data_IF_913204627584
#
_entry.id   IF_913204627584
#
_cell.length_a   1.000
_cell.length_b   1.000
_cell.length_c   1.000
_cell.angle_alpha   90.00
_cell.angle_beta   90.00
_cell.angle_gamma   90.00
#
_symmetry.space_group_name_H-M   'P 1'
#
loop_
_entity.id
_entity.type
_entity.pdbx_description
1 polymer ?
#
# COMPACT_ATOMS: atom_id res chain seq x y z
N UNK A 1 -8.33 36.68 4.42
CA UNK A 1 -9.11 35.40 5.10
C UNK A 1 -7.76 34.41 5.73
N UNK A 2 -8.18 34.02 7.28
CA UNK A 2 -6.98 33.36 7.62
C UNK A 2 -6.97 31.84 6.90
N UNK A 3 -5.66 31.58 7.03
CA UNK A 3 -5.24 30.16 6.48
C UNK A 3 -5.14 28.89 7.71
N UNK A 4 -6.11 27.87 7.77
CA UNK A 4 -6.68 27.30 8.86
C UNK A 4 -5.34 25.89 8.19
N UNK A 5 -3.82 25.48 8.81
CA UNK A 5 -3.08 24.51 8.40
C UNK A 5 -3.70 23.62 9.41
N UNK A 6 -3.56 22.19 8.42
CA UNK A 6 -3.90 21.08 9.48
C UNK A 6 -2.55 20.94 10.60
N UNK A 7 -3.22 20.35 11.60
CA UNK A 7 -1.88 19.57 12.52
C UNK A 7 -0.81 18.48 11.99
N UNK A 8 0.09 18.51 12.30
CA UNK A 8 0.88 17.39 11.52
C UNK A 8 0.77 16.03 12.61
N UNK A 9 0.57 15.07 12.13
CA UNK A 9 1.14 13.77 12.87
C UNK A 9 2.28 13.61 13.23
N UNK A 10 2.35 13.01 14.30
CA UNK A 10 3.55 12.94 15.46
C UNK A 10 4.17 11.26 14.64
N UNK A 11 5.63 10.97 14.59
CA UNK A 11 5.69 9.46 14.10
C UNK A 11 4.75 8.35 14.56
N UNK A 12 4.83 8.68 16.27
CA UNK A 12 4.06 7.18 16.67
C UNK A 12 1.89 6.80 15.90
N UNK A 13 1.90 8.45 15.80
CA UNK A 13 0.28 8.39 15.23
C UNK A 13 0.42 7.56 13.38
N UNK A 14 1.35 8.54 13.12
CA UNK A 14 1.87 8.06 11.09
C UNK A 14 1.50 6.31 11.39
N UNK A 15 2.63 5.94 12.16
CA UNK A 15 2.76 4.24 12.22
C UNK A 15 1.62 3.42 12.81
N UNK A 16 0.92 3.90 13.62
CA UNK A 16 -0.38 3.59 14.33
C UNK A 16 -1.38 3.38 13.05
N UNK A 17 -1.38 4.89 12.30
CA UNK A 17 -2.49 4.47 11.09
C UNK A 17 -1.46 3.55 9.77
N UNK A 18 -0.73 3.32 9.44
CA UNK A 18 -0.02 2.56 8.88
C UNK A 18 -0.22 0.90 9.09
N UNK A 19 -0.19 0.93 10.43
CA UNK A 19 -0.56 -0.89 11.07
C UNK A 19 -1.93 -0.80 11.01
N UNK A 20 -2.83 0.19 10.85
CA UNK A 20 -4.57 -0.43 11.25
C UNK A 20 -5.11 -0.30 9.53
N UNK A 21 -4.72 0.20 8.61
CA UNK A 21 -5.44 0.66 7.72
C UNK A 21 -4.93 -0.73 6.89
N UNK A 22 -5.62 -0.96 5.73
CA UNK A 22 -5.58 -2.28 5.06
C UNK A 22 -5.11 -1.70 3.12
N UNK A 23 -5.85 -0.68 2.74
CA UNK A 23 -5.58 -0.04 1.49
C UNK A 23 -4.44 0.68 1.38
N UNK A 24 -4.19 1.07 0.34
CA UNK A 24 -3.15 2.29 0.48
C UNK A 24 -3.95 2.82 -1.51
N UNK A 25 -3.52 4.51 -1.91
CA UNK A 25 -3.12 4.14 -3.02
C UNK A 25 -1.94 4.69 -3.61
N UNK A 26 -1.20 4.40 -4.59
CA UNK A 26 0.12 4.39 -5.32
C UNK A 26 0.26 5.44 -6.95
N UNK A 27 0.38 6.39 -6.51
CA UNK A 27 0.32 7.19 -7.81
C UNK A 27 1.75 6.78 -8.33
N UNK A 28 1.69 6.71 -9.96
CA UNK A 28 2.98 6.56 -10.65
C UNK A 28 3.11 7.62 -11.88
N UNK A 29 4.69 7.84 -12.04
CA UNK A 29 4.64 8.81 -13.28
C UNK A 29 4.09 7.83 -14.44
N UNK A 30 2.78 8.42 -15.09
CA UNK A 30 2.36 7.22 -16.36
C UNK A 30 3.32 8.26 -17.36
N UNK A 31 2.54 7.88 -18.79
CA UNK A 31 3.37 8.65 -20.05
C UNK A 31 2.51 10.26 -19.71
N UNK A 32 1.28 9.87 -20.25
CA UNK A 32 0.66 11.60 -20.41
C UNK A 32 0.04 12.18 -19.46
N UNK A 33 -0.63 11.04 -18.72
CA UNK A 33 -1.34 10.80 -17.60
C UNK A 33 -0.28 10.30 -16.39
N UNK A 34 -0.68 10.93 -14.95
CA UNK A 34 -0.13 9.94 -14.01
C UNK A 34 -1.34 8.81 -13.64
N UNK A 35 -0.73 8.01 -13.28
CA UNK A 35 -1.79 6.15 -13.27
C UNK A 35 -1.42 6.30 -11.23
N UNK A 36 -2.64 6.07 -11.05
CA UNK A 36 -3.33 5.86 -9.54
C UNK A 36 -3.63 4.81 -9.60
N UNK A 37 -3.75 3.71 -8.98
CA UNK A 37 -4.36 2.46 -8.08
C UNK A 37 -4.65 2.10 -6.74
N UNK A 38 -5.42 1.65 -6.34
CA UNK A 38 -5.43 1.02 -4.90
C UNK A 38 -4.66 -0.45 -4.93
N UNK A 39 -4.20 -0.69 -3.79
CA UNK A 39 -3.30 -1.74 -3.62
C UNK A 39 -3.43 -2.24 -2.03
N UNK A 40 -3.92 -3.27 -1.78
CA UNK A 40 -3.14 -3.94 -0.64
C UNK A 40 -2.13 -3.68 0.13
N UNK A 41 -1.64 -3.41 1.15
CA UNK A 41 -0.39 -3.67 1.89
C UNK A 41 -0.49 -3.95 3.15
N UNK A 42 1.06 -4.64 3.13
CA UNK A 42 1.54 -4.88 5.13
C UNK A 42 2.33 -3.70 5.56
N UNK A 43 2.47 -3.74 6.67
CA UNK A 43 3.78 -2.57 7.05
C UNK A 43 4.46 -3.32 7.97
N UNK A 44 5.57 -3.99 7.52
CA UNK A 44 6.60 -4.56 8.71
C UNK A 44 8.30 -3.85 8.93
N UNK A 45 7.97 -3.98 10.26
CA UNK A 45 9.66 -3.34 10.68
C UNK A 45 9.90 -2.18 9.94
N UNK A 46 8.96 -0.88 9.85
CA UNK A 46 9.09 0.03 9.49
C UNK A 46 8.98 0.49 7.79
N UNK A 47 8.46 -1.00 6.78
CA UNK A 47 8.56 -0.89 5.19
C UNK A 47 7.01 -1.38 5.11
N UNK A 48 6.76 -0.24 3.67
CA UNK A 48 5.50 -0.83 3.27
C UNK A 48 5.92 -1.65 2.30
N UNK A 49 4.98 -3.06 2.09
CA UNK A 49 5.11 -4.28 1.07
C UNK A 49 3.69 -4.29 -0.18
N UNK A 50 3.72 -4.34 -0.98
CA UNK A 50 2.81 -4.09 -2.07
C UNK A 50 3.06 -5.42 -2.57
N UNK A 51 1.75 -6.23 -3.17
CA UNK A 51 2.43 -7.06 -4.20
C UNK A 51 1.53 -6.68 -5.52
N UNK A 52 2.33 -7.73 -6.93
CA UNK A 52 1.91 -7.10 -8.25
C UNK A 52 1.42 -8.05 -8.64
N UNK A 53 1.00 -8.14 -10.19
CA UNK A 53 0.60 -9.28 -11.00
C UNK A 53 2.08 -9.39 -11.72
N UNK A 54 2.61 -10.03 -12.26
CA UNK A 54 3.65 -10.40 -13.25
C UNK A 54 3.24 -9.74 -14.85
N UNK A 55 2.01 -9.62 -14.83
CA UNK A 55 0.95 -9.05 -16.13
C UNK A 55 0.75 -7.49 -15.65
N UNK A 56 -0.06 -7.01 -16.87
CA UNK A 56 -0.42 -5.54 -16.75
C UNK A 56 0.31 -3.96 -16.47
N UNK A 57 -0.12 -3.06 -16.39
CA UNK A 57 0.33 -1.80 -17.01
C UNK A 57 1.04 -1.68 -15.61
N UNK A 58 0.88 -2.45 -14.38
CA UNK A 58 1.67 -2.10 -13.18
C UNK A 58 3.58 -2.13 -13.41
N UNK A 59 3.48 -2.82 -13.72
CA UNK A 59 4.87 -3.65 -14.09
C UNK A 59 5.59 -2.91 -15.27
N UNK A 60 4.78 -2.60 -16.12
CA UNK A 60 5.48 -1.41 -17.22
C UNK A 60 5.60 0.04 -16.85
N UNK A 61 4.61 0.19 -16.18
CA UNK A 61 5.03 1.79 -15.29
C UNK A 61 6.45 1.92 -14.33
N UNK A 62 6.92 0.57 -13.22
CA UNK A 62 7.70 0.12 -12.70
C UNK A 62 9.12 0.32 -12.81
N UNK A 63 9.09 -0.28 -14.40
CA UNK A 63 10.09 -0.19 -15.44
C UNK A 63 10.33 0.70 -16.15
N UNK A 64 9.49 2.22 -15.86
CA UNK A 64 9.78 2.96 -16.35
C UNK A 64 9.88 4.38 -15.64
N UNK A 65 9.61 3.88 -14.26
CA UNK A 65 10.06 4.71 -12.86
C UNK A 65 9.39 4.29 -11.93
N UNK A 66 10.23 4.11 -10.92
CA UNK A 66 10.29 3.99 -9.66
C UNK A 66 9.93 4.59 -8.11
N UNK A 67 10.04 5.76 -8.55
CA UNK A 67 9.62 6.58 -8.11
C UNK A 67 7.98 6.95 -8.17
N UNK A 68 7.71 7.12 -6.55
CA UNK A 68 6.04 7.02 -6.43
C UNK A 68 5.89 7.79 -5.68
N UNK A 69 4.43 7.95 -5.40
CA UNK A 69 3.80 8.63 -4.18
C UNK A 69 2.70 7.33 -3.39
N UNK A 70 3.15 7.40 -2.29
CA UNK A 70 2.15 6.43 -1.26
C UNK A 70 1.21 7.09 -0.48
N UNK A 71 -0.35 6.90 -0.85
CA UNK A 71 -1.01 7.59 0.12
C UNK A 71 -2.06 6.59 0.85
N UNK A 72 -2.81 7.18 1.95
CA UNK A 72 -2.88 6.32 3.08
C UNK A 72 -4.02 6.95 3.82
N UNK A 73 -4.87 7.09 4.09
CA UNK A 73 -5.90 7.55 4.73
C UNK A 73 -6.98 6.85 5.49
N UNK A 74 -7.35 7.53 6.33
CA UNK A 74 -8.87 7.29 7.25
C UNK A 74 -9.58 8.43 7.44
N UNK A 75 -10.79 8.41 7.58
CA UNK A 75 -11.87 9.42 7.66
C UNK A 75 -13.20 8.61 8.10
N UNK A 76 -13.82 9.92 8.35
CA UNK A 76 -15.59 9.40 8.82
C UNK A 76 -16.18 9.98 7.59
N UNK A 77 -17.58 9.09 7.61
CA UNK A 77 -18.23 9.79 6.10
C UNK A 77 -18.26 11.57 5.83
N UNK A 78 -18.74 12.04 7.20
CA UNK A 78 -19.15 13.17 7.04
C UNK A 78 -17.84 14.41 7.12
N UNK A 79 -16.75 13.48 6.95
CA UNK A 79 -15.31 14.00 7.51
C UNK A 79 -15.12 15.23 8.70
N UNK A 80 -15.94 14.52 9.87
CA UNK A 80 -15.41 15.47 10.85
C UNK A 80 -14.73 15.06 11.78
N UNK A 81 -13.97 13.60 11.52
CA UNK A 81 -12.47 12.99 11.64
C UNK A 81 -11.64 12.84 10.42
N UNK A 82 -10.61 12.84 9.98
CA UNK A 82 -9.49 12.41 9.29
C UNK A 82 -8.28 12.61 9.64
N UNK A 83 -7.34 11.75 8.64
CA UNK A 83 -6.90 11.49 8.80
C UNK A 83 -5.80 10.95 7.60
N UNK A 84 -4.32 11.58 7.35
CA UNK A 84 -4.15 10.81 5.86
C UNK A 84 -2.50 10.90 6.58
N UNK A 85 -1.41 9.85 5.42
CA UNK A 85 0.22 9.74 5.06
C UNK A 85 0.09 9.79 3.88
N UNK A 86 1.28 10.97 3.13
CA UNK A 86 2.06 10.64 1.79
C UNK A 86 3.13 10.04 1.98
N UNK A 87 3.55 9.35 1.69
CA UNK A 87 4.60 9.15 1.54
C UNK A 87 5.52 9.25 0.34
N UNK A 88 6.64 10.29 -0.14
CA UNK A 88 7.53 9.91 -1.60
C UNK A 88 8.74 9.10 -1.44
N UNK A 89 8.86 7.75 -2.26
CA UNK A 89 9.77 6.97 -2.39
C UNK A 89 10.41 6.06 -4.00
N UNK A 90 10.85 5.34 -3.82
CA UNK A 90 11.03 3.88 -4.71
C UNK A 90 10.73 3.20 -4.72
N UNK A 91 9.87 2.57 -5.67
CA UNK A 91 9.46 0.73 -5.34
C UNK A 91 10.68 0.01 -5.98
N UNK A 92 10.88 -1.02 -5.05
CA UNK A 92 11.71 -2.00 -5.39
C UNK A 92 10.88 -3.45 -5.21
N UNK A 93 11.11 -4.36 -6.50
CA UNK A 93 11.06 -5.74 -6.21
C UNK A 93 12.08 -6.28 -5.31
N UNK A 94 11.14 -6.99 -4.26
CA UNK A 94 12.18 -7.97 -3.45
C UNK A 94 12.30 -9.02 -3.81
N UNK A 95 13.32 -9.11 -3.74
CA UNK A 95 14.54 -10.41 -4.57
C UNK A 95 14.69 -11.31 -3.69
N UNK A 96 14.73 -11.10 -2.28
CA UNK A 96 15.26 -11.88 -1.10
C UNK A 96 14.45 -12.86 -1.29
N UNK A 97 14.36 -14.00 -1.14
CA UNK A 97 13.45 -15.19 -0.80
C UNK A 97 12.89 -15.21 0.35
N UNK A 98 13.74 -15.16 1.42
CA UNK A 98 13.36 -14.80 3.31
C UNK A 98 12.20 -14.33 3.14
N UNK A 99 12.69 -13.07 2.79
CA UNK A 99 11.78 -11.20 2.95
C UNK A 99 10.66 -11.63 1.98
N UNK A 100 10.78 -12.43 0.82
CA UNK A 100 9.63 -12.09 0.04
C UNK A 100 8.12 -13.61 0.67
N UNK A 101 8.68 -14.53 0.69
CA UNK A 101 7.90 -15.70 1.69
C UNK A 101 7.37 -14.66 3.02
N UNK A 102 7.89 -14.23 3.53
CA UNK A 102 7.69 -13.57 4.81
C UNK A 102 6.43 -12.58 4.57
N UNK A 103 7.19 -11.44 3.87
CA UNK A 103 5.59 -10.64 3.41
C UNK A 103 4.13 -11.35 2.95
N UNK A 104 4.47 -12.30 2.16
CA UNK A 104 2.99 -13.20 1.41
C UNK A 104 2.63 -13.69 2.67
N UNK A 105 3.28 -14.34 3.71
CA UNK A 105 2.66 -15.20 4.80
C UNK A 105 1.77 -13.91 5.80
N UNK A 106 2.51 -12.83 5.80
CA UNK A 106 2.23 -11.70 6.58
C UNK A 106 0.57 -11.06 5.91
N UNK A 107 0.95 -10.37 4.29
CA UNK A 107 -0.57 -10.33 3.53
C UNK A 107 -1.26 -11.47 3.78
N UNK A 108 -1.33 -12.72 3.50
CA UNK A 108 -2.45 -13.77 3.54
C UNK A 108 -3.07 -13.92 5.04
N UNK A 109 -2.33 -13.72 6.40
CA UNK A 109 -2.82 -13.37 7.37
C UNK A 109 -3.52 -11.99 7.62
N UNK A 110 -3.32 -11.32 7.34
CA UNK A 110 -4.10 -9.91 7.15
C UNK A 110 -5.08 -10.00 6.59
N UNK A 111 -5.41 -10.65 5.21
CA UNK A 111 -6.16 -10.92 4.24
C UNK A 111 -7.20 -11.73 5.07
N UNK A 112 -6.82 -12.93 5.55
CA UNK A 112 -7.85 -14.03 6.38
C UNK A 112 -8.72 -13.08 7.73
N UNK A 113 -7.78 -12.22 8.36
CA UNK A 113 -8.58 -11.74 9.44
C UNK A 113 -9.46 -10.22 8.96
N UNK A 114 -9.45 -9.67 7.66
CA UNK A 114 -9.34 -8.27 7.43
C UNK A 114 -10.76 -8.33 5.76
N UNK A 115 -9.79 -9.24 5.02
CA UNK A 115 -10.32 -8.58 3.86
C UNK A 115 -11.33 -9.99 3.24
N UNK A 116 -12.52 -9.75 2.46
CA UNK A 116 -12.85 -10.75 1.35
C UNK A 116 -12.61 -11.20 0.56
N UNK A 117 -12.48 -12.76 0.58
CA UNK A 117 -12.58 -13.49 -1.18
C UNK A 117 -12.90 -12.76 -2.01
N UNK A 118 -13.52 -11.94 -2.15
CA UNK A 118 -13.66 -11.36 -3.49
C UNK A 118 -12.38 -10.21 -3.87
N UNK A 119 -11.79 -9.98 -3.17
CA UNK A 119 -10.51 -9.30 -3.37
C UNK A 119 -9.92 -9.90 -4.09
N UNK A 120 -9.53 -10.91 -3.23
CA UNK A 120 -8.55 -12.35 -4.36
C UNK A 120 -8.89 -12.45 -5.67
N UNK A 121 -9.51 -12.78 -6.14
CA UNK A 121 -10.68 -12.93 -7.52
C UNK A 121 -10.34 -11.74 -7.95
N UNK A 122 -10.00 -10.66 -7.85
CA UNK A 122 -9.38 -9.28 -8.43
C UNK A 122 -8.25 -9.38 -8.86
N UNK A 123 -7.63 -10.29 -8.20
CA UNK A 123 -5.81 -10.09 -8.10
C UNK A 123 -5.41 -11.39 -8.38
N UNK A 124 -6.24 -12.31 -9.55
CA UNK A 124 -5.84 -13.31 -10.27
C UNK A 124 -5.89 -15.00 -9.63
N UNK A 125 -7.07 -14.49 -8.61
CA UNK A 125 -7.14 -16.28 -7.93
C UNK A 125 -8.07 -16.41 -8.85
N UNK A 126 -8.38 -17.59 -8.72
CA UNK A 126 -10.26 -18.16 -9.05
C UNK A 126 -11.31 -17.38 -7.90
N UNK A 127 -12.35 -17.85 -8.53
CA UNK A 127 -13.61 -17.46 -7.59
C UNK A 127 -13.04 -18.43 -6.54
N UNK A 128 -13.28 -19.98 -6.16
CA UNK A 128 -13.33 -20.77 -5.30
C UNK A 128 -11.59 -20.60 -4.71
N UNK A 129 -10.85 -19.85 -5.12
CA UNK A 129 -9.43 -19.99 -3.62
C UNK A 129 -10.05 -19.02 -2.74
N UNK A 130 -9.25 -19.03 -1.77
CA UNK A 130 -9.57 -18.52 -0.78
C UNK A 130 -7.96 -17.47 -0.02
N UNK A 131 -8.12 -16.92 0.73
CA UNK A 131 -6.89 -16.59 1.60
C UNK A 131 -5.79 -17.74 1.67
N UNK A 132 -5.87 -18.93 1.97
CA UNK A 132 -5.11 -20.28 2.28
C UNK A 132 -4.37 -20.14 0.72
N UNK A 133 -4.67 -19.76 -0.18
CA UNK A 133 -4.19 -20.42 -1.71
C UNK A 133 -3.21 -18.94 -1.76
N UNK A 134 -2.91 -17.46 -1.21
CA UNK A 134 -2.11 -16.62 -1.29
C UNK A 134 -0.78 -17.68 -0.63
N UNK A 135 0.01 -18.16 -0.80
CA UNK A 135 1.19 -18.88 -0.69
C UNK A 135 2.41 -18.28 -1.72
N UNK A 136 3.81 -18.59 -1.20
CA UNK A 136 5.40 -18.36 -1.74
C UNK A 136 5.22 -18.98 -2.82
N UNK A 137 4.26 -20.06 -2.51
CA UNK A 137 4.69 -21.09 -4.33
C UNK A 137 3.74 -20.49 -5.81
N UNK A 138 3.08 -19.26 -5.25
CA UNK A 138 2.26 -18.69 -6.13
C UNK A 138 3.15 -17.97 -6.78
N UNK A 139 2.86 -17.55 -8.23
CA UNK A 139 3.91 -16.47 -8.93
C UNK A 139 3.21 -15.13 -8.25
N UNK A 140 4.07 -14.72 -7.67
CA UNK A 140 3.44 -13.55 -6.87
C UNK A 140 4.16 -12.36 -6.65
N UNK A 141 4.61 -11.04 -7.23
CA UNK A 141 5.56 -10.40 -7.47
C UNK A 141 5.61 -9.23 -5.94
N UNK A 142 6.34 -9.12 -5.00
CA UNK A 142 6.38 -8.38 -3.96
C UNK A 142 7.25 -7.24 -3.91
N UNK A 143 6.80 -6.34 -3.87
CA UNK A 143 7.45 -4.98 -4.14
C UNK A 143 7.55 -3.94 -2.64
N UNK A 144 8.45 -3.24 -2.15
CA UNK A 144 8.40 -2.77 -0.92
C UNK A 144 8.88 -1.06 -1.42
N UNK A 145 8.70 -0.15 -1.05
CA UNK A 145 8.75 0.78 -0.71
C UNK A 145 9.80 1.35 0.25
N UNK A 146 11.26 2.08 -0.98
CA UNK A 146 12.44 2.02 -0.25
C UNK A 146 12.82 3.49 -0.25
N UNK A 147 14.19 4.08 -0.10
CA UNK A 147 14.33 5.87 -0.06
C UNK A 147 13.28 6.50 0.10
N UNK A 148 12.74 6.65 1.02
CA UNK A 148 11.64 7.63 1.80
C UNK A 148 12.29 8.96 1.68
N UNK A 149 11.56 9.71 0.30
CA UNK A 149 12.30 11.11 0.44
C UNK A 149 11.12 12.00 1.22
N UNK A 150 10.08 11.54 1.88
CA UNK A 150 9.20 12.54 2.43
C UNK A 150 8.27 11.36 2.97
N UNK A 151 7.59 11.89 4.09
CA UNK A 151 6.75 11.31 4.70
C UNK A 151 5.95 12.46 5.54
N UNK A 152 4.81 13.01 5.20
CA UNK A 152 3.89 13.37 6.27
C UNK A 152 2.90 13.11 6.13
N UNK A 153 2.28 13.11 7.37
CA UNK A 153 0.83 12.61 8.30
C UNK A 153 0.10 14.32 8.58
N UNK A 154 -1.59 14.51 8.23
CA UNK A 154 -1.73 15.29 8.29
C UNK A 154 -3.06 15.12 8.96
N UNK A 155 -3.61 15.58 10.30
CA UNK A 155 -5.23 15.03 10.53
C UNK A 155 -6.21 16.55 10.89
N UNK A 156 -7.18 16.49 10.50
CA UNK A 156 -7.93 17.06 11.19
C UNK A 156 -7.86 17.67 12.23
N UNK A 157 -8.53 19.38 12.65
CA UNK A 157 -8.18 19.80 13.52
C UNK A 157 -9.41 19.44 14.91
N UNK A 158 -8.78 19.10 15.76
CA UNK A 158 -9.92 18.79 17.08
C UNK A 158 -10.84 19.44 17.55
#
# INVERSE_FOLDING_TARGET
>A
MKIVKLPRMEKPEIEKLLRKQLLCRIAFKGDKYPYMAPFQYVYINGTLYFHFTDYGKKMKLLERGKRVCVEIEKYKPDLSEYSFVVLRGKLKVVTDQQERDKVIRKMAEEGKRKLSTNFLAAHGFKKDEDWSSFTPEKTIIIVKLEDIAQEIGLRSPI
#
